data_IF_525107030772
#
_entry.id   IF_525107030772
#
_cell.length_a   1.000
_cell.length_b   1.000
_cell.length_c   1.000
_cell.angle_alpha   90.00
_cell.angle_beta   90.00
_cell.angle_gamma   90.00
#
_symmetry.space_group_name_H-M   'P 1'
#
loop_
_entity.id
_entity.type
_entity.pdbx_description
1 polymer ?
#
# COMPACT_ATOMS: atom_id res chain seq x y z
N UNK A 1 46.94 30.70 15.94
CA UNK A 1 45.58 30.70 14.63
C UNK A 1 45.02 29.60 15.32
N UNK A 2 43.60 29.45 15.49
CA UNK A 2 42.87 28.18 16.03
C UNK A 2 42.85 27.14 15.02
N UNK A 3 42.74 25.92 15.40
CA UNK A 3 42.52 25.01 14.39
C UNK A 3 40.90 24.65 14.60
N UNK A 4 40.40 24.33 13.60
CA UNK A 4 39.07 23.59 13.50
C UNK A 4 38.72 22.52 13.45
N UNK A 5 38.20 22.11 14.58
CA UNK A 5 37.42 20.50 14.45
C UNK A 5 36.78 20.51 13.78
N UNK A 6 36.02 19.58 12.54
CA UNK A 6 35.11 19.19 12.30
C UNK A 6 34.51 18.04 12.44
N UNK A 7 33.91 17.89 13.63
CA UNK A 7 32.70 16.54 13.83
C UNK A 7 32.27 16.23 12.80
N UNK A 8 32.23 15.38 11.61
CA UNK A 8 31.70 14.73 11.29
C UNK A 8 30.91 13.65 11.75
N UNK A 9 29.27 13.98 12.32
CA UNK A 9 28.64 13.06 13.05
C UNK A 9 28.11 12.25 11.76
N UNK A 10 27.48 11.22 11.63
CA UNK A 10 26.88 10.40 10.91
C UNK A 10 25.29 10.46 11.23
N UNK A 11 25.12 11.37 10.04
CA UNK A 11 23.38 11.32 10.09
C UNK A 11 22.88 10.10 9.58
N UNK A 12 22.37 9.13 10.28
CA UNK A 12 21.57 7.91 10.19
C UNK A 12 20.34 8.42 9.24
N UNK A 13 20.59 8.50 8.15
CA UNK A 13 19.39 8.59 7.44
C UNK A 13 18.21 7.55 7.36
N UNK A 14 17.03 7.78 8.21
CA UNK A 14 16.28 6.80 8.23
C UNK A 14 15.86 6.76 6.98
N UNK A 15 16.06 5.10 6.55
CA UNK A 15 15.24 4.93 5.19
C UNK A 15 13.73 4.88 5.48
N UNK A 16 13.35 5.82 5.08
CA UNK A 16 11.77 5.93 4.84
C UNK A 16 10.96 4.66 3.80
N UNK A 17 10.04 3.68 4.68
CA UNK A 17 10.07 2.62 3.88
C UNK A 17 8.78 2.78 3.08
N UNK A 18 9.05 2.46 1.87
CA UNK A 18 7.90 2.99 0.48
C UNK A 18 6.38 1.93 1.41
N UNK A 19 5.46 2.76 1.17
CA UNK A 19 4.37 1.71 1.90
C UNK A 19 3.59 0.29 1.22
N UNK A 20 2.77 -0.08 1.49
CA UNK A 20 2.78 -1.74 1.44
C UNK A 20 1.35 -1.28 0.70
N UNK A 21 0.99 -1.81 -0.27
CA UNK A 21 -0.31 -1.57 -1.23
C UNK A 21 -1.06 -2.49 -0.95
N UNK A 22 -2.22 -2.92 -0.03
CA UNK A 22 -2.98 -4.29 0.37
C UNK A 22 -4.20 -4.00 -1.12
N UNK A 23 -4.50 -4.73 -1.61
CA UNK A 23 -5.67 -4.88 -2.51
C UNK A 23 -6.63 -5.61 -2.02
N UNK A 24 -8.22 -5.66 -2.70
CA UNK A 24 -9.39 -6.51 -2.25
C UNK A 24 -8.24 -8.04 -2.83
N UNK A 25 -9.14 -9.36 -2.31
CA UNK A 25 -8.71 -10.30 -2.69
C UNK A 25 -10.09 -10.69 -3.63
N UNK A 26 -9.22 -12.02 -4.28
CA UNK A 26 -10.56 -12.24 -5.05
C UNK A 26 -11.13 -13.57 -5.04
N UNK A 27 -12.43 -13.14 -4.54
CA UNK A 27 -13.63 -13.79 -4.52
C UNK A 27 -13.71 -15.34 -5.80
N UNK A 28 -13.10 -15.98 -4.92
CA UNK A 28 -12.83 -17.44 -6.13
C UNK A 28 -14.32 -18.81 -5.98
N UNK A 29 -15.10 -18.08 -5.12
CA UNK A 29 -16.56 -18.87 -4.82
C UNK A 29 -17.86 -18.43 -6.07
N UNK A 30 -18.67 -18.70 -6.24
CA UNK A 30 -19.91 -18.41 -7.01
C UNK A 30 -20.87 -17.41 -6.73
N UNK A 31 -20.77 -17.44 -5.21
CA UNK A 31 -21.56 -16.30 -4.57
C UNK A 31 -21.38 -14.98 -4.22
N UNK A 32 -21.95 -14.19 -4.95
CA UNK A 32 -21.52 -12.41 -5.16
C UNK A 32 -21.50 -12.25 -3.99
N UNK A 33 -22.68 -12.45 -3.06
CA UNK A 33 -22.91 -11.85 -1.72
C UNK A 33 -21.35 -12.11 -0.76
N UNK A 34 -20.13 -12.78 -1.32
CA UNK A 34 -18.87 -12.52 -0.99
C UNK A 34 -18.12 -11.61 -1.19
N UNK A 35 -18.45 -10.71 -2.15
CA UNK A 35 -17.36 -9.79 -2.43
C UNK A 35 -16.88 -8.93 -1.28
N UNK A 36 -17.78 -8.54 -0.75
CA UNK A 36 -17.25 -7.76 0.31
C UNK A 36 -16.50 -8.24 1.23
N UNK A 37 -16.13 -9.77 1.00
CA UNK A 37 -15.09 -10.58 2.02
C UNK A 37 -14.01 -10.26 1.45
N UNK A 38 -13.38 -10.05 0.10
CA UNK A 38 -11.85 -9.67 0.00
C UNK A 38 -11.94 -8.06 0.32
N UNK A 39 -12.51 -7.10 0.12
CA UNK A 39 -11.99 -5.69 1.23
C UNK A 39 -11.99 -6.17 2.44
N UNK A 40 -13.00 -7.00 3.09
CA UNK A 40 -12.81 -7.10 4.54
C UNK A 40 -11.24 -7.66 4.66
N UNK A 41 -10.72 -8.25 4.26
CA UNK A 41 -9.62 -9.17 4.65
C UNK A 41 -8.34 -8.13 3.89
N UNK A 42 -8.33 -7.29 3.29
CA UNK A 42 -7.76 -6.25 2.76
C UNK A 42 -7.35 -5.05 4.26
N UNK A 43 -8.45 -4.68 4.42
CA UNK A 43 -8.81 -3.82 5.67
C UNK A 43 -7.95 -4.29 6.78
N UNK A 44 -8.57 -5.38 7.23
CA UNK A 44 -7.67 -6.12 8.30
C UNK A 44 -5.91 -6.62 8.33
N UNK A 45 -5.62 -6.96 7.13
CA UNK A 45 -4.35 -7.01 6.92
C UNK A 45 -3.64 -5.66 7.00
N UNK A 46 -4.13 -4.55 6.26
CA UNK A 46 -3.75 -3.41 6.57
C UNK A 46 -3.40 -2.92 7.71
N UNK A 47 -4.85 -2.92 8.81
CA UNK A 47 -4.27 -2.54 9.98
C UNK A 47 -3.48 -3.50 10.78
N UNK A 48 -3.33 -5.00 10.48
CA UNK A 48 -2.03 -5.87 10.89
C UNK A 48 -0.54 -5.22 10.48
N UNK A 49 -0.63 -4.89 9.72
CA UNK A 49 0.97 -4.42 8.88
C UNK A 49 0.74 -2.99 9.28
N UNK A 50 0.27 -1.97 9.33
CA UNK A 50 0.28 -0.88 10.57
C UNK A 50 0.61 -1.15 12.03
N UNK A 51 0.14 -1.81 12.66
CA UNK A 51 0.05 -2.50 13.95
C UNK A 51 1.57 -3.00 13.80
N UNK A 52 2.17 -3.37 13.04
CA UNK A 52 3.59 -3.95 13.49
C UNK A 52 4.45 -2.69 12.89
N UNK A 53 3.90 -1.36 12.56
CA UNK A 53 5.24 -0.21 12.11
C UNK A 53 5.22 -0.49 10.73
N UNK A 54 4.62 -1.27 9.55
CA UNK A 54 4.99 -1.08 8.64
C UNK A 54 3.82 0.54 8.26
N UNK A 55 4.50 0.86 7.11
CA UNK A 55 3.75 2.15 6.46
C UNK A 55 2.70 1.91 5.31
N UNK A 56 1.83 1.71 5.28
CA UNK A 56 1.00 1.11 4.50
C UNK A 56 -0.11 2.30 4.24
N UNK A 57 -0.47 2.10 2.45
CA UNK A 57 -1.58 2.93 1.99
C UNK A 57 -2.75 2.86 2.76
N UNK A 58 -3.39 4.04 2.76
CA UNK A 58 -4.91 3.70 3.58
C UNK A 58 -5.93 3.70 2.53
N UNK A 59 -6.73 2.76 3.26
CA UNK A 59 -8.23 2.89 2.14
C UNK A 59 -8.76 4.13 1.02
N UNK A 60 -8.53 4.79 1.61
CA UNK A 60 -9.30 6.05 0.91
C UNK A 60 -8.28 6.39 -0.13
N UNK A 61 -7.06 6.90 0.18
CA UNK A 61 -5.87 6.79 -0.73
C UNK A 61 -6.09 5.59 -2.38
N UNK A 62 -5.95 4.55 -2.00
CA UNK A 62 -6.48 3.42 -2.56
C UNK A 62 -7.63 4.09 -3.73
N UNK A 63 -9.02 4.09 -2.83
CA UNK A 63 -10.19 5.12 -3.28
C UNK A 63 -9.85 5.87 -4.65
N UNK A 64 -9.21 6.80 -4.00
CA UNK A 64 -8.76 8.47 -4.81
C UNK A 64 -7.82 7.67 -6.12
N UNK A 65 -7.40 7.04 -6.09
CA UNK A 65 -6.59 6.40 -7.42
C UNK A 65 -7.35 5.50 -8.11
N UNK A 66 -8.34 4.60 -7.45
CA UNK A 66 -9.08 3.74 -8.51
C UNK A 66 -10.10 4.82 -9.25
N UNK A 67 -10.54 5.72 -8.64
CA UNK A 67 -11.63 6.67 -9.03
C UNK A 67 -10.63 7.40 -10.08
N UNK A 68 -9.27 8.39 -10.03
CA UNK A 68 -8.64 8.91 -10.81
C UNK A 68 -8.37 7.87 -12.22
N UNK A 69 -7.99 6.95 -11.53
CA UNK A 69 -7.88 5.77 -13.03
C UNK A 69 -9.20 5.25 -13.68
N UNK A 70 -10.18 5.91 -12.99
CA UNK A 70 -11.81 5.08 -13.69
C UNK A 70 -11.70 3.43 -13.02
N UNK A 71 -11.48 3.05 -12.80
CA UNK A 71 -11.37 1.44 -11.86
C UNK A 71 -12.64 1.36 -11.22
N UNK A 72 -13.42 0.36 -11.44
CA UNK A 72 -14.57 0.29 -10.45
C UNK A 72 -13.90 -0.34 -9.24
N UNK A 73 -14.30 0.38 -8.40
CA UNK A 73 -14.53 -0.10 -6.83
C UNK A 73 -14.53 -1.83 -6.59
N UNK A 74 -14.02 -1.92 -5.81
CA UNK A 74 -14.28 -2.90 -4.74
C UNK A 74 -13.94 -4.28 -6.03
N UNK A 75 -13.38 -4.45 -6.65
CA UNK A 75 -13.47 -4.91 -7.93
C UNK A 75 -11.77 -5.88 -7.86
N UNK A 76 -11.48 -7.63 -7.59
CA UNK A 76 -9.83 -7.14 -7.70
C UNK A 76 -9.67 -6.46 -9.04
N UNK A 77 -8.73 -5.61 -9.42
CA UNK A 77 -7.94 -5.51 -11.12
C UNK A 77 -7.04 -6.70 -11.46
N UNK A 78 -6.16 -6.20 -12.53
CA UNK A 78 -5.96 -7.52 -13.21
C UNK A 78 -4.34 -6.88 -12.96
N UNK A 79 -3.21 -7.81 -12.93
CA UNK A 79 -2.05 -7.29 -12.52
C UNK A 79 -1.32 -6.50 -12.91
N UNK A 80 -1.78 -6.12 -13.75
CA UNK A 80 -1.22 -4.82 -14.71
C UNK A 80 -1.60 -3.63 -14.42
N UNK A 81 -2.89 -3.51 -14.01
CA UNK A 81 -3.60 -2.54 -12.90
C UNK A 81 -3.32 -2.33 -11.45
N UNK A 82 -3.37 -3.38 -11.08
CA UNK A 82 -2.79 -3.49 -9.35
C UNK A 82 -1.01 -2.83 -9.81
N UNK A 83 -0.11 -3.49 -10.51
CA UNK A 83 0.71 -2.46 -11.14
C UNK A 83 0.53 -0.86 -10.79
N UNK A 84 -0.02 -0.45 -11.62
CA UNK A 84 -0.05 0.74 -12.18
C UNK A 84 -1.04 1.72 -10.81
N UNK A 85 -1.49 1.11 -10.17
CA UNK A 85 -2.19 1.69 -9.02
C UNK A 85 -1.17 1.93 -7.87
N UNK A 86 -0.06 0.75 -8.07
CA UNK A 86 0.80 0.96 -6.72
C UNK A 86 1.83 1.87 -7.21
N UNK A 87 2.09 2.25 -8.74
CA UNK A 87 2.86 3.18 -9.03
C UNK A 87 2.39 4.82 -8.59
N UNK A 88 1.00 4.85 -8.98
CA UNK A 88 0.68 6.09 -8.58
C UNK A 88 0.98 6.13 -6.83
N UNK A 89 0.64 5.17 -6.27
CA UNK A 89 0.64 5.10 -4.75
C UNK A 89 2.04 5.41 -3.92
N UNK A 90 2.91 5.64 -4.65
CA UNK A 90 4.01 5.29 -4.51
C UNK A 90 4.75 3.66 -3.78
N UNK A 91 3.53 2.76 -4.04
CA UNK A 91 3.69 1.56 -2.96
C UNK A 91 4.60 0.90 -3.67
N UNK A 92 5.61 0.51 -3.24
CA UNK A 92 6.60 -0.79 -3.73
C UNK A 92 6.63 -2.55 -3.37
N UNK A 93 5.70 -2.39 -2.30
CA UNK A 93 5.62 -3.78 -2.05
C UNK A 93 3.48 -4.02 -2.25
N UNK A 94 3.30 -4.62 -2.89
CA UNK A 94 1.71 -5.32 -3.43
C UNK A 94 1.55 -6.40 -2.83
N UNK A 95 0.32 -6.68 -2.10
CA UNK A 95 -0.48 -7.54 -1.56
C UNK A 95 -1.61 -8.32 -2.34
N UNK A 96 -1.82 -9.30 -2.80
CA UNK A 96 -2.48 -9.30 -3.45
C UNK A 96 -3.14 -11.43 -3.39
N UNK A 97 -4.13 -11.72 -3.70
CA UNK A 97 -4.82 -13.04 -3.70
C UNK A 97 -5.82 -13.42 -4.53
#
# INVERSE_FOLDING_TARGET
MAAALFVFGTLAQAQERAPILVLPFENKTREADYHWVGEACALFLSDLLAQMGEPVVSPDDRRAVYEQLRLPEGLVVTRASALLVAEQLGAERLLVG
#
